data_IF_849294253045
#
_entry.id   IF_849294253045
#
_cell.length_a   1.000
_cell.length_b   1.000
_cell.length_c   1.000
_cell.angle_alpha   90.00
_cell.angle_beta   90.00
_cell.angle_gamma   90.00
#
_symmetry.space_group_name_H-M   'P 1'
#
loop_
_entity.id
_entity.type
_entity.pdbx_description
1 polymer ?
#
# COMPACT_ATOMS: atom_id res chain seq x y z
N UNK A 1 41.41 -38.55 77.79
CA UNK A 1 39.78 -39.07 78.56
C UNK A 1 39.04 -39.42 77.27
N UNK A 2 38.45 -40.46 77.46
CA UNK A 2 37.69 -41.12 76.56
C UNK A 2 36.17 -40.87 77.33
N UNK A 3 35.62 -40.13 75.83
CA UNK A 3 33.82 -39.76 76.43
C UNK A 3 33.19 -40.53 75.35
N UNK A 4 32.54 -41.17 74.91
CA UNK A 4 31.73 -41.86 73.67
C UNK A 4 30.67 -41.56 74.20
N UNK A 5 29.31 -41.06 73.58
CA UNK A 5 28.13 -41.25 74.11
C UNK A 5 27.01 -41.78 72.57
N UNK A 6 26.51 -42.61 73.03
CA UNK A 6 25.35 -43.33 72.34
C UNK A 6 24.41 -43.09 71.23
N UNK A 7 24.58 -43.61 70.30
CA UNK A 7 23.61 -44.08 68.87
C UNK A 7 21.98 -43.09 69.08
N UNK A 8 21.61 -42.75 68.71
CA UNK A 8 20.25 -42.29 67.95
C UNK A 8 19.88 -42.79 67.12
N UNK A 9 19.36 -43.75 66.28
CA UNK A 9 18.79 -44.15 65.19
C UNK A 9 17.64 -43.15 63.83
N UNK A 10 18.02 -42.07 63.61
CA UNK A 10 17.07 -41.95 62.72
C UNK A 10 16.34 -42.65 61.43
N UNK A 11 15.40 -43.38 61.29
CA UNK A 11 15.34 -43.81 59.97
C UNK A 11 15.02 -42.92 59.12
N UNK A 12 16.00 -42.79 57.89
CA UNK A 12 15.40 -41.95 56.71
C UNK A 12 14.69 -42.79 55.64
N UNK A 13 13.54 -42.58 55.50
CA UNK A 13 12.57 -43.36 54.49
C UNK A 13 13.07 -42.35 52.95
N UNK A 14 13.78 -43.47 52.01
CA UNK A 14 13.89 -42.99 50.94
C UNK A 14 13.09 -43.36 50.01
N UNK A 15 12.61 -41.80 49.30
CA UNK A 15 11.82 -41.79 48.52
C UNK A 15 12.96 -42.14 47.01
N UNK A 16 12.43 -42.25 46.52
CA UNK A 16 12.92 -42.64 45.15
C UNK A 16 12.11 -41.88 44.15
N UNK A 17 12.30 -40.80 43.59
CA UNK A 17 12.12 -39.63 43.01
C UNK A 17 12.53 -40.43 41.21
N UNK A 18 11.39 -41.03 40.48
CA UNK A 18 11.78 -40.89 39.49
C UNK A 18 11.87 -39.75 38.06
N UNK A 19 13.17 -39.40 37.80
CA UNK A 19 13.73 -38.06 37.08
C UNK A 19 12.55 -38.85 35.33
N UNK A 20 11.71 -38.16 35.08
CA UNK A 20 10.80 -37.44 34.03
C UNK A 20 12.16 -36.92 33.19
N UNK A 21 12.99 -37.67 32.64
CA UNK A 21 13.41 -36.82 31.10
C UNK A 21 12.74 -36.33 30.36
N UNK A 22 12.94 -34.92 30.72
CA UNK A 22 12.42 -34.25 29.43
C UNK A 22 12.91 -34.37 28.01
N UNK A 23 12.25 -35.02 26.94
CA UNK A 23 13.04 -34.80 25.69
C UNK A 23 13.54 -33.28 25.60
N UNK A 24 14.61 -33.52 24.72
CA UNK A 24 14.96 -32.15 24.27
C UNK A 24 14.15 -31.45 23.21
N UNK A 25 13.21 -30.34 23.45
CA UNK A 25 12.36 -30.00 22.50
C UNK A 25 12.77 -29.04 21.67
N UNK A 26 12.94 -29.97 20.41
CA UNK A 26 13.80 -29.32 18.87
C UNK A 26 13.23 -27.82 19.32
N UNK A 27 14.47 -26.72 19.54
CA UNK A 27 14.27 -25.35 19.05
C UNK A 27 14.24 -25.47 17.64
N UNK A 28 13.10 -25.37 16.55
CA UNK A 28 13.83 -24.58 15.22
C UNK A 28 14.75 -23.59 15.46
N UNK A 29 15.77 -24.12 14.53
CA UNK A 29 16.93 -22.78 14.35
C UNK A 29 16.30 -21.81 13.58
N UNK A 30 16.30 -20.63 14.37
CA UNK A 30 15.78 -19.35 13.95
C UNK A 30 16.44 -18.96 12.91
N UNK A 31 17.68 -19.22 12.04
CA UNK A 31 18.17 -18.89 11.10
C UNK A 31 17.28 -19.13 9.34
N UNK A 32 16.26 -19.69 9.66
CA UNK A 32 15.15 -20.05 8.18
C UNK A 32 13.94 -19.23 8.42
N UNK A 33 13.33 -18.24 8.49
CA UNK A 33 12.22 -17.81 8.54
C UNK A 33 12.40 -16.43 7.66
N UNK A 34 12.03 -16.28 6.43
CA UNK A 34 12.19 -15.14 5.64
C UNK A 34 11.78 -13.85 5.84
N UNK A 35 12.69 -12.81 5.85
CA UNK A 35 12.50 -11.90 6.51
C UNK A 35 11.87 -11.22 4.83
N UNK A 36 10.92 -10.13 4.79
CA UNK A 36 10.88 -9.33 3.81
C UNK A 36 11.78 -8.15 3.86
N UNK A 37 12.75 -8.14 2.58
CA UNK A 37 13.58 -6.53 2.94
C UNK A 37 13.32 -5.90 2.02
N UNK A 38 12.44 -6.06 0.85
CA UNK A 38 12.20 -4.88 -0.45
C UNK A 38 10.66 -5.67 -1.41
N UNK A 39 10.42 -4.31 -1.34
CA UNK A 39 8.71 -4.34 -2.30
C UNK A 39 9.22 -3.66 -3.38
N UNK A 40 9.28 -4.07 -4.37
CA UNK A 40 9.77 -3.12 -5.83
C UNK A 40 8.92 -3.65 -7.46
N UNK A 41 8.65 -2.66 -8.18
CA UNK A 41 8.09 -3.20 -9.54
C UNK A 41 8.44 -2.28 -10.29
N UNK A 42 8.70 -2.62 -11.35
CA UNK A 42 8.96 -2.33 -12.92
C UNK A 42 8.46 -2.99 -14.01
N UNK A 43 8.25 -1.71 -15.19
CA UNK A 43 7.38 -2.06 -16.36
C UNK A 43 8.78 -2.69 -17.37
N UNK A 44 8.15 -4.19 -17.84
CA UNK A 44 8.89 -4.96 -18.74
C UNK A 44 8.72 -4.59 -20.36
N UNK A 45 9.18 -3.72 -21.55
CA UNK A 45 8.61 -3.96 -22.46
C UNK A 45 7.93 -4.89 -23.16
N UNK A 46 7.28 -5.65 -24.39
CA UNK A 46 7.43 -6.32 -25.21
C UNK A 46 8.53 -6.66 -25.13
N UNK A 47 8.71 -7.75 -25.34
CA UNK A 47 10.15 -8.67 -26.54
C UNK A 47 9.78 -10.01 -26.91
N UNK A 48 10.96 -10.18 -27.50
CA UNK A 48 10.77 -11.68 -28.77
C UNK A 48 9.54 -12.73 -27.93
N UNK A 49 8.63 -12.86 -28.40
CA UNK A 49 7.09 -13.88 -28.01
C UNK A 49 6.70 -13.44 -27.03
N UNK A 50 7.13 -11.95 -26.03
CA UNK A 50 6.37 -11.91 -24.61
C UNK A 50 5.76 -10.58 -24.86
N UNK A 51 4.42 -10.28 -24.51
CA UNK A 51 3.94 -9.07 -24.20
C UNK A 51 4.62 -8.76 -23.28
N UNK A 52 3.98 -7.25 -23.49
CA UNK A 52 4.66 -6.09 -22.08
C UNK A 52 3.74 -6.68 -20.98
N UNK A 53 4.35 -6.70 -19.59
CA UNK A 53 4.05 -7.21 -18.47
C UNK A 53 4.92 -5.94 -17.36
N UNK A 54 3.89 -5.50 -16.18
CA UNK A 54 4.32 -5.18 -14.93
C UNK A 54 4.83 -5.78 -14.13
N UNK A 55 6.29 -5.90 -13.79
CA UNK A 55 7.34 -6.82 -12.73
C UNK A 55 6.77 -6.02 -11.04
N UNK A 56 6.17 -7.62 -10.53
CA UNK A 56 6.33 -6.62 -9.24
C UNK A 56 6.98 -7.76 -8.40
N UNK A 57 8.24 -7.24 -7.47
CA UNK A 57 9.09 -8.22 -6.36
C UNK A 57 8.67 -7.70 -4.85
N UNK A 58 8.68 -9.74 -4.32
CA UNK A 58 9.23 -9.04 -3.19
C UNK A 58 10.45 -9.88 -2.61
N UNK A 59 11.24 -9.49 -2.35
CA UNK A 59 13.15 -9.47 -2.14
C UNK A 59 12.72 -10.02 -0.57
N UNK A 60 13.59 -11.22 -0.21
CA UNK A 60 13.31 -11.65 1.17
C UNK A 60 15.43 -12.36 1.72
N UNK A 61 15.59 -12.40 2.84
CA UNK A 61 16.84 -12.42 3.42
C UNK A 61 16.35 -14.16 3.57
N UNK A 62 17.26 -14.76 3.87
CA UNK A 62 16.68 -15.82 4.20
C UNK A 62 16.30 -17.31 3.46
N UNK A 63 15.77 -17.86 3.18
CA UNK A 63 14.80 -18.81 2.17
C UNK A 63 13.85 -17.72 1.27
N UNK A 64 13.23 -18.85 0.11
CA UNK A 64 11.71 -18.01 -0.22
C UNK A 64 10.61 -18.68 0.76
N UNK A 65 9.36 -17.80 1.19
CA UNK A 65 8.32 -18.43 1.88
C UNK A 65 7.87 -19.57 0.90
N UNK A 66 7.73 -20.89 2.34
CA UNK A 66 7.08 -22.05 1.54
C UNK A 66 5.82 -22.08 1.15
N UNK A 67 5.29 -20.88 1.95
CA UNK A 67 3.48 -20.73 2.19
C UNK A 67 3.39 -19.00 0.95
N UNK A 68 3.12 -19.34 0.08
CA UNK A 68 2.63 -18.26 -0.92
C UNK A 68 1.75 -18.21 -2.21
N UNK A 69 0.71 -17.44 -2.29
CA UNK A 69 0.30 -17.25 -3.16
C UNK A 69 -0.68 -16.11 -3.69
N UNK A 70 -1.39 -15.54 -4.11
CA UNK A 70 -2.59 -14.56 -5.01
C UNK A 70 -4.06 -14.78 -5.13
N UNK A 71 -4.95 -14.00 -4.25
CA UNK A 71 -6.16 -14.08 -5.02
C UNK A 71 -6.58 -12.36 -5.60
N UNK A 72 -7.77 -12.60 -6.62
CA UNK A 72 -8.07 -11.38 -7.01
C UNK A 72 -9.14 -11.45 -6.28
N UNK A 73 -9.37 -10.08 -5.58
CA UNK A 73 -10.18 -9.86 -4.46
C UNK A 73 -11.14 -8.85 -4.82
N UNK A 74 -12.69 -8.96 -4.74
CA UNK A 74 -13.56 -8.65 -5.43
C UNK A 74 -13.71 -6.98 -4.63
N UNK A 75 -13.08 -6.86 -2.97
CA UNK A 75 -13.19 -5.63 -2.77
C UNK A 75 -12.02 -5.27 -1.86
N UNK A 76 -10.86 -3.77 -1.74
CA UNK A 76 -10.16 -4.29 -1.09
C UNK A 76 -9.80 -3.89 0.56
N UNK A 77 -10.05 -5.05 1.27
CA UNK A 77 -10.37 -5.05 2.70
C UNK A 77 -9.53 -5.64 3.70
N UNK A 78 -9.30 -4.75 4.56
CA UNK A 78 -8.36 -5.29 5.77
C UNK A 78 -8.11 -6.59 5.59
N UNK A 79 -7.34 -7.44 6.12
CA UNK A 79 -6.85 -8.60 6.64
C UNK A 79 -7.68 -8.72 8.15
N UNK A 80 -7.89 -9.72 8.28
CA UNK A 80 -9.13 -10.05 9.24
C UNK A 80 -8.07 -10.08 11.03
N UNK A 81 -6.67 -10.15 10.75
CA UNK A 81 -5.64 -9.99 11.82
C UNK A 81 -5.39 -9.21 13.44
N UNK A 82 -5.61 -8.28 12.49
CA UNK A 82 -5.97 -7.03 13.52
C UNK A 82 -6.89 -5.85 13.04
N UNK A 83 -7.75 -5.34 14.14
CA UNK A 83 -7.92 -3.80 12.68
C UNK A 83 -9.23 -3.09 14.13
N UNK A 84 -8.40 -2.38 14.94
CA UNK A 84 -8.26 -1.18 15.23
C UNK A 84 -9.27 -0.10 13.83
N UNK A 85 -9.00 -1.02 12.61
CA UNK A 85 -9.25 -0.42 11.41
C UNK A 85 -9.93 -1.28 10.89
N UNK A 86 -11.07 -1.33 10.68
CA UNK A 86 -12.97 -2.32 10.26
C UNK A 86 -12.64 -1.50 9.03
N UNK A 87 -12.74 -2.46 7.65
CA UNK A 87 -13.14 -1.50 6.84
C UNK A 87 -12.32 -1.45 5.41
N UNK A 88 -12.66 -0.55 4.06
CA UNK A 88 -11.42 -0.63 2.83
C UNK A 88 -10.49 -0.26 2.90
N UNK A 89 -9.48 -1.11 2.49
CA UNK A 89 -7.78 -0.25 2.68
C UNK A 89 -8.17 0.83 1.67
N UNK A 90 -7.35 2.16 1.85
CA UNK A 90 -7.73 3.35 1.11
C UNK A 90 -6.55 2.48 -0.11
N UNK A 91 -6.82 1.61 -1.15
CA UNK A 91 -5.98 1.55 -2.62
C UNK A 91 -7.04 1.88 -3.88
N UNK A 92 -5.79 2.84 -4.72
CA UNK A 92 -5.97 3.09 -6.26
C UNK A 92 -6.23 1.96 -7.06
N UNK A 93 -7.49 1.58 -7.57
CA UNK A 93 -7.33 0.36 -8.74
C UNK A 93 -8.67 0.30 -9.21
N UNK A 94 -8.55 -0.06 -10.93
CA UNK A 94 -10.29 -0.83 -11.24
C UNK A 94 -10.00 -2.45 -11.01
N UNK A 95 -9.03 -2.87 -10.30
CA UNK A 95 -9.08 -4.21 -9.86
C UNK A 95 -7.79 -4.59 -8.67
N UNK A 96 -8.62 -5.35 -7.80
CA UNK A 96 -7.59 -5.66 -6.79
C UNK A 96 -6.78 -7.05 -6.31
N UNK A 97 -5.61 -7.23 -6.90
CA UNK A 97 -5.02 -8.32 -6.51
C UNK A 97 -4.28 -8.54 -4.72
N UNK A 98 -4.84 -9.63 -4.44
CA UNK A 98 -4.05 -9.47 -2.99
C UNK A 98 -2.68 -10.62 -3.37
N UNK A 99 -1.27 -10.14 -2.61
CA UNK A 99 -0.44 -11.02 -2.60
C UNK A 99 -0.01 -11.79 -1.40
N UNK A 100 -0.07 -12.95 -1.23
CA UNK A 100 -0.08 -13.01 0.85
C UNK A 100 1.04 -14.18 0.03
N UNK A 101 1.99 -14.63 1.90
CA UNK A 101 2.49 -15.44 2.09
C UNK A 101 2.73 -15.44 3.41
N UNK A 102 2.35 -16.44 4.36
CA UNK A 102 2.72 -17.01 5.46
C UNK A 102 4.34 -17.75 5.88
N UNK A 103 4.36 -17.50 6.94
CA UNK A 103 5.78 -17.73 7.67
C UNK A 103 7.13 -16.89 7.27
N UNK A 104 6.64 -15.57 7.09
CA UNK A 104 7.54 -14.51 7.05
C UNK A 104 7.50 -13.29 7.99
N UNK A 105 8.90 -12.53 8.13
CA UNK A 105 9.02 -11.78 9.25
C UNK A 105 9.13 -10.45 8.37
N UNK A 106 8.25 -9.29 9.01
CA UNK A 106 8.55 -8.00 8.39
C UNK A 106 9.46 -6.44 8.78
N UNK A 107 10.03 -7.47 10.19
CA UNK A 107 10.79 -6.92 11.00
C UNK A 107 12.18 -7.36 10.63
N UNK A 108 13.24 -7.06 11.61
CA UNK A 108 14.69 -7.70 11.16
C UNK A 108 14.35 -9.47 12.18
N UNK A 109 15.04 -10.17 12.17
CA UNK A 109 15.54 -11.29 12.57
C UNK A 109 15.47 -11.18 14.49
N UNK A 110 14.53 -11.91 15.48
CA UNK A 110 14.62 -11.90 17.11
C UNK A 110 15.09 -10.26 17.50
N UNK A 111 13.67 -9.05 16.34
CA UNK A 111 13.53 -7.64 17.13
C UNK A 111 12.12 -7.88 16.59
N UNK A 112 11.07 -8.22 17.74
CA UNK A 112 9.81 -7.42 17.09
C UNK A 112 9.39 -5.79 17.15
N UNK A 113 10.45 -5.32 18.16
CA UNK A 113 10.67 -3.98 18.02
C UNK A 113 11.50 -3.21 17.20
N UNK A 114 11.95 -4.00 16.02
CA UNK A 114 12.42 -3.59 15.00
C UNK A 114 11.49 -3.16 14.15
N UNK A 115 11.60 -1.73 13.50
CA UNK A 115 11.01 -1.53 12.16
C UNK A 115 10.60 -2.25 11.26
N UNK A 116 9.62 -2.16 10.54
CA UNK A 116 9.46 -2.69 9.05
C UNK A 116 10.55 -2.41 8.45
N UNK A 117 10.64 -3.43 8.22
CA UNK A 117 12.49 -3.87 7.24
C UNK A 117 12.38 -3.37 5.80
N UNK A 118 10.79 -3.74 5.01
CA UNK A 118 10.32 -3.72 3.57
C UNK A 118 10.42 -1.82 2.98
N UNK A 119 10.09 -1.53 4.00
CA UNK A 119 9.73 0.04 3.84
C UNK A 119 8.85 0.76 4.14
N UNK A 120 7.66 1.62 3.32
CA UNK A 120 6.70 2.39 3.61
C UNK A 120 5.27 1.37 3.45
N UNK A 121 4.06 1.44 4.55
CA UNK A 121 3.88 0.41 3.84
C UNK A 121 2.26 0.82 2.58
N UNK A 122 2.32 1.70 2.03
CA UNK A 122 2.09 2.04 0.77
C UNK A 122 3.18 2.79 -0.08
N UNK A 123 2.81 2.24 -1.23
CA UNK A 123 3.76 2.77 -2.47
C UNK A 123 3.19 2.89 -3.29
N UNK A 124 3.51 4.24 -4.77
CA UNK A 124 2.69 4.43 -5.86
C UNK A 124 3.64 3.96 -6.75
N UNK A 125 3.58 3.46 -7.96
CA UNK A 125 4.18 3.32 -9.18
C UNK A 125 3.77 4.09 -10.21
N UNK A 126 4.18 4.16 -11.05
CA UNK A 126 3.85 5.11 -12.73
C UNK A 126 4.12 3.95 -13.46
N UNK A 127 3.24 2.94 -13.83
CA UNK A 127 3.45 1.59 -14.39
C UNK A 127 2.37 1.41 -15.07
N UNK A 128 2.17 0.78 -16.56
CA UNK A 128 0.97 0.71 -16.84
C UNK A 128 -0.36 0.27 -16.09
N UNK A 129 0.16 -0.85 -15.43
CA UNK A 129 -1.00 -1.42 -15.07
C UNK A 129 -1.04 -1.29 -13.82
N UNK A 130 0.22 -1.51 -12.61
CA UNK A 130 0.32 -1.45 -11.30
C UNK A 130 0.43 0.03 -11.18
N UNK A 131 -0.87 0.24 -10.11
CA UNK A 131 -0.44 1.62 -9.79
C UNK A 131 0.04 1.92 -8.42
N UNK A 132 -0.57 0.93 -7.40
CA UNK A 132 -0.26 1.18 -6.16
C UNK A 132 -0.07 -0.36 -5.40
N UNK A 133 0.70 -0.68 -4.44
CA UNK A 133 0.60 -1.63 -3.43
C UNK A 133 0.74 -1.31 -1.88
N UNK A 134 -0.17 -1.96 -1.15
CA UNK A 134 -0.40 -1.26 0.21
C UNK A 134 -0.29 -2.71 0.72
N UNK A 135 0.87 -3.11 1.75
CA UNK A 135 0.38 -3.75 2.86
C UNK A 135 -0.91 -3.73 3.71
N UNK A 136 -1.24 -4.85 3.28
CA UNK A 136 -2.67 -5.36 4.07
C UNK A 136 -2.60 -6.00 5.47
N UNK A 137 -2.19 -7.04 5.57
CA UNK A 137 -1.82 -7.80 6.56
C UNK A 137 -0.74 -7.87 7.33
N UNK A 138 0.19 -7.89 8.23
CA UNK A 138 1.66 -8.32 8.81
C UNK A 138 1.48 -8.95 10.13
N UNK A 139 0.69 -9.72 10.40
CA UNK A 139 0.56 -10.48 12.17
C UNK A 139 0.69 -11.63 11.64
N UNK A 140 1.00 -12.48 13.06
CA UNK A 140 1.45 -13.98 13.14
C UNK A 140 2.24 -14.03 12.38
N UNK A 141 3.05 -13.68 11.69
CA UNK A 141 4.20 -13.86 10.41
C UNK A 141 3.18 -14.42 9.16
N UNK A 142 1.84 -13.71 9.09
CA UNK A 142 0.95 -14.06 7.39
C UNK A 142 0.95 -12.28 7.45
N UNK A 143 1.82 -12.28 5.91
CA UNK A 143 1.95 -11.14 5.37
C UNK A 143 1.17 -10.74 4.03
N UNK A 144 0.34 -9.89 4.16
CA UNK A 144 -0.20 -9.94 2.67
C UNK A 144 0.10 -8.61 2.06
N UNK A 145 -0.44 -8.51 1.20
CA UNK A 145 -0.01 -7.17 -0.20
C UNK A 145 -0.98 -6.74 -0.65
N UNK A 146 -2.29 -5.74 -0.87
CA UNK A 146 -3.03 -5.58 -1.64
C UNK A 146 -2.36 -4.60 -2.95
N UNK A 147 -2.87 -4.81 -4.40
CA UNK A 147 -2.08 -4.51 -5.47
C UNK A 147 -3.37 -4.13 -6.21
N UNK A 148 -3.63 -2.52 -6.40
CA UNK A 148 -4.16 -1.84 -6.72
C UNK A 148 -3.59 -1.55 -8.33
N UNK A 149 -4.50 -2.18 -9.62
CA UNK A 149 -4.19 -2.52 -10.56
C UNK A 149 -4.91 -1.63 -11.47
N UNK A 150 -4.72 -1.05 -13.20
CA UNK A 150 -5.25 -0.30 -14.00
C UNK A 150 -6.51 -0.83 -14.78
N UNK A 151 -6.38 -2.51 -14.71
CA UNK A 151 -7.34 -3.45 -15.38
C UNK A 151 -6.93 -5.01 -14.83
N UNK A 152 -8.13 -6.05 -14.35
CA UNK A 152 -7.42 -7.35 -14.14
C UNK A 152 -6.73 -7.97 -15.65
N UNK A 153 -5.82 -8.59 -15.29
CA UNK A 153 -5.28 -9.47 -16.25
C UNK A 153 -4.52 -10.11 -15.77
N UNK A 154 -4.20 -11.26 -16.52
CA UNK A 154 -3.47 -12.59 -16.21
C UNK A 154 -2.31 -12.71 -15.74
N UNK A 155 -1.74 -13.28 -14.72
CA UNK A 155 -0.71 -12.81 -13.93
C UNK A 155 -0.15 -14.52 -14.32
N UNK A 156 1.36 -14.49 -13.20
CA UNK A 156 2.56 -15.53 -13.17
C UNK A 156 3.50 -15.17 -12.26
N UNK A 157 2.49 -15.89 -11.21
CA UNK A 157 3.79 -16.01 -10.08
C UNK A 157 4.96 -16.95 -9.93
N UNK A 158 5.95 -16.56 -9.32
CA UNK A 158 7.22 -17.77 -9.72
C UNK A 158 8.14 -17.23 -8.53
N UNK A 159 8.89 -17.82 -7.99
CA UNK A 159 10.47 -17.83 -7.14
C UNK A 159 11.50 -17.60 -7.97
N UNK A 160 12.40 -16.63 -7.19
CA UNK A 160 13.81 -16.97 -7.70
C UNK A 160 14.64 -16.93 -6.03
N UNK A 161 16.23 -17.55 -6.52
CA UNK A 161 16.65 -17.96 -5.12
C UNK A 161 18.00 -17.34 -5.10
N UNK A 162 17.92 -16.60 -6.33
CA UNK A 162 19.61 -15.95 -5.71
C UNK A 162 19.58 -14.17 -6.18
N UNK A 163 19.09 -13.17 -5.15
CA UNK A 163 18.38 -13.17 -4.15
C UNK A 163 16.88 -14.04 -4.19
N UNK A 164 16.48 -15.06 -3.02
CA UNK A 164 14.85 -15.49 -2.70
C UNK A 164 14.21 -13.86 -3.21
N UNK A 165 13.30 -14.32 -4.10
CA UNK A 165 12.19 -13.41 -4.31
C UNK A 165 11.27 -14.42 -4.68
N UNK A 166 9.88 -13.51 -4.94
CA UNK A 166 8.66 -13.80 -5.23
C UNK A 166 8.28 -13.18 -5.94
N UNK A 167 7.85 -13.13 -7.35
CA UNK A 167 7.82 -12.53 -8.43
C UNK A 167 6.09 -12.54 -8.82
N UNK A 168 5.85 -11.64 -9.22
CA UNK A 168 4.32 -11.55 -9.85
C UNK A 168 4.74 -10.77 -11.14
N UNK A 169 4.08 -11.34 -12.07
CA UNK A 169 4.66 -10.28 -13.48
C UNK A 169 2.90 -10.44 -13.87
N UNK A 170 2.29 -9.51 -14.15
CA UNK A 170 1.11 -8.72 -14.40
C UNK A 170 1.41 -8.67 -15.62
N UNK A 171 0.29 -9.34 -16.85
CA UNK A 171 0.29 -8.32 -18.21
C UNK A 171 -0.08 -6.97 -18.35
N UNK A 172 0.32 -6.39 -19.63
CA UNK A 172 0.74 -4.76 -18.94
C UNK A 172 0.63 -4.38 -20.64
N UNK A 173 0.50 -5.44 -22.06
CA UNK A 173 0.37 -5.35 -22.66
C UNK A 173 -0.68 -4.50 -23.97
N UNK A 174 -1.77 -4.21 -22.91
CA UNK A 174 -2.75 -2.77 -23.64
C UNK A 174 -2.53 -1.37 -23.76
N UNK A 175 -3.25 -1.19 -24.48
CA UNK A 175 -2.90 0.54 -24.65
C UNK A 175 -2.94 1.26 -23.53
N UNK A 176 -2.28 1.95 -22.93
CA UNK A 176 -2.11 3.45 -22.11
C UNK A 176 -2.01 4.91 -23.13
N UNK A 177 -2.62 5.49 -21.90
CA UNK A 177 -1.76 7.39 -22.51
C UNK A 177 -1.10 7.61 -21.91
N UNK A 178 -0.33 8.70 -21.79
CA UNK A 178 0.13 9.50 -20.92
C UNK A 178 -1.20 10.48 -20.80
N UNK A 179 -1.13 10.92 -19.26
CA UNK A 179 -1.93 11.70 -18.97
C UNK A 179 -1.20 12.53 -17.66
N UNK A 180 -1.18 13.92 -17.33
CA UNK A 180 -0.77 14.14 -15.64
C UNK A 180 -1.42 14.14 -14.96
N UNK A 181 -0.97 13.93 -13.58
CA UNK A 181 -1.58 14.09 -12.67
C UNK A 181 -0.72 15.28 -11.66
N UNK A 182 -1.27 16.21 -10.64
CA UNK A 182 -0.50 17.05 -10.03
C UNK A 182 -0.69 16.85 -8.29
N UNK A 183 0.88 17.10 -8.24
CA UNK A 183 0.83 16.69 -6.58
C UNK A 183 1.49 18.21 -6.18
N UNK A 184 1.66 18.70 -4.49
CA UNK A 184 1.97 19.55 -4.03
C UNK A 184 3.66 19.27 -4.24
N UNK A 185 4.01 20.20 -5.00
CA UNK A 185 5.74 21.02 -5.06
C UNK A 185 5.71 21.28 -3.47
N UNK A 186 6.43 20.97 -2.39
CA UNK A 186 6.56 21.14 -0.80
C UNK A 186 7.41 21.97 -1.14
N UNK A 187 8.80 22.01 -1.61
CA UNK A 187 9.71 23.02 -1.76
C UNK A 187 9.22 24.58 -2.33
N UNK A 188 8.09 24.50 -2.82
CA UNK A 188 7.79 25.77 -3.91
C UNK A 188 6.44 26.25 -2.88
N UNK A 189 6.23 25.16 -2.12
CA UNK A 189 5.00 25.71 -1.76
C UNK A 189 5.22 26.54 0.01
N UNK A 190 6.37 25.83 0.24
CA UNK A 190 6.90 26.31 1.41
C UNK A 190 7.73 27.69 1.58
N UNK A 191 8.56 27.88 -0.02
CA UNK A 191 8.90 29.08 -0.25
C UNK A 191 7.99 29.58 -1.10
N UNK A 192 6.62 30.06 -0.45
CA UNK A 192 5.92 30.65 -0.80
C UNK A 192 5.58 31.26 -3.03
N UNK A 193 6.48 29.85 -3.52
CA UNK A 193 6.76 29.87 -4.98
C UNK A 193 5.74 29.50 -6.07
N UNK A 194 5.07 29.85 -7.15
CA UNK A 194 3.66 29.68 -7.91
C UNK A 194 4.61 28.69 -8.99
N UNK A 195 4.25 27.84 -9.72
CA UNK A 195 3.23 27.09 -8.86
C UNK A 195 3.42 26.22 -7.67
N UNK A 196 2.86 26.47 -6.44
CA UNK A 196 3.13 24.90 -5.79
C UNK A 196 2.85 23.96 -6.04
N UNK A 197 2.72 23.51 -7.13
CA UNK A 197 2.23 21.92 -7.48
C UNK A 197 2.82 21.32 -8.73
N UNK A 198 3.45 20.25 -9.04
CA UNK A 198 4.02 19.93 -9.78
C UNK A 198 3.29 19.09 -10.69
N UNK A 199 2.75 19.22 -12.06
CA UNK A 199 2.55 17.75 -12.96
C UNK A 199 3.84 16.70 -12.97
N UNK A 200 2.93 15.45 -13.00
CA UNK A 200 3.78 13.92 -13.44
C UNK A 200 2.52 13.47 -13.99
N UNK A 201 3.74 12.59 -15.42
CA UNK A 201 2.96 11.66 -16.65
C UNK A 201 2.56 10.53 -15.82
N UNK A 202 1.53 9.50 -15.69
CA UNK A 202 0.89 8.63 -15.81
C UNK A 202 0.72 8.13 -16.75
N UNK A 203 0.96 6.51 -16.70
CA UNK A 203 -0.32 5.84 -17.96
C UNK A 203 -1.34 5.64 -17.45
N UNK A 204 -2.34 5.78 -18.18
CA UNK A 204 -3.54 6.00 -17.76
C UNK A 204 -4.95 4.47 -19.22
N UNK A 205 -5.55 4.10 -18.77
CA UNK A 205 -6.74 3.35 -19.19
C UNK A 205 -7.66 4.62 -20.15
N UNK A 206 -7.56 4.54 -21.66
CA UNK A 206 -8.31 5.07 -22.59
C UNK A 206 -9.88 3.95 -22.23
N UNK A 207 -10.90 4.73 -22.91
CA UNK A 207 -10.86 6.14 -23.00
C UNK A 207 -11.47 6.94 -21.62
N UNK A 208 -11.82 6.47 -20.19
CA UNK A 208 -11.73 7.00 -18.88
C UNK A 208 -10.56 7.69 -18.30
N UNK A 209 -9.94 8.15 -19.50
CA UNK A 209 -8.65 8.95 -18.15
C UNK A 209 -8.82 9.84 -17.50
N UNK A 210 -9.89 10.92 -17.36
CA UNK A 210 -10.07 11.44 -16.31
C UNK A 210 -9.77 10.98 -14.78
N UNK A 211 -10.82 9.73 -15.48
CA UNK A 211 -11.01 8.82 -13.49
C UNK A 211 -9.62 8.27 -13.76
N UNK A 212 -9.01 7.86 -14.47
CA UNK A 212 -7.66 6.99 -14.29
C UNK A 212 -6.23 8.33 -13.75
N UNK A 213 -6.70 9.54 -14.13
CA UNK A 213 -5.51 10.66 -13.70
C UNK A 213 -5.44 10.69 -12.35
N UNK A 214 -7.38 10.71 -11.59
CA UNK A 214 -8.01 11.27 -10.34
C UNK A 214 -6.78 9.29 -9.76
N UNK A 215 -7.05 8.42 -10.14
CA UNK A 215 -6.63 7.11 -9.73
C UNK A 215 -5.25 7.12 -9.58
N UNK A 216 -4.55 7.88 -9.91
CA UNK A 216 -3.12 7.96 -10.03
C UNK A 216 -2.73 9.05 -9.15
N UNK A 217 -3.92 10.12 -8.94
CA UNK A 217 -3.36 11.68 -7.91
C UNK A 217 -3.70 10.51 -6.76
N UNK A 218 -4.85 9.68 -6.40
CA UNK A 218 -4.97 9.18 -4.64
C UNK A 218 -3.98 7.83 -4.42
N UNK A 219 -3.44 7.37 -5.83
CA UNK A 219 -2.37 6.51 -5.45
C UNK A 219 -0.73 7.18 -4.73
N UNK A 220 -0.82 8.53 -5.05
CA UNK A 220 0.04 9.23 -4.98
C UNK A 220 1.63 9.13 -5.52
N UNK A 221 2.45 9.75 -5.23
CA UNK A 221 3.67 10.09 -5.63
C UNK A 221 4.42 9.14 -5.50
N UNK A 222 5.68 8.31 -6.67
CA UNK A 222 6.05 7.34 -6.71
C UNK A 222 7.51 7.81 -5.56
N UNK A 223 8.04 7.02 -5.37
CA UNK A 223 9.18 6.95 -4.14
C UNK A 223 9.68 8.05 -4.23
N UNK A 224 10.86 8.06 -5.88
CA UNK A 224 11.58 9.17 -6.41
C UNK A 224 11.09 10.48 -6.32
N UNK A 225 9.00 10.80 -6.88
CA UNK A 225 8.48 11.85 -7.02
C UNK A 225 8.88 12.16 -5.19
N UNK A 226 8.46 11.60 -4.46
CA UNK A 226 8.61 11.61 -2.63
C UNK A 226 9.82 12.45 -2.35
N UNK A 227 10.70 11.87 -2.71
CA UNK A 227 12.20 12.25 -2.68
C UNK A 227 12.88 13.60 -3.11
N UNK A 228 12.10 13.39 -4.50
CA UNK A 228 11.63 15.14 -5.08
C UNK A 228 11.10 16.65 -4.50
N UNK A 229 10.51 15.81 -3.22
CA UNK A 229 9.29 16.88 -2.42
C UNK A 229 7.99 16.87 -3.14
N UNK A 230 7.35 15.80 -3.68
CA UNK A 230 6.22 15.61 -4.18
C UNK A 230 5.41 15.07 -3.00
N UNK A 231 4.15 16.11 -2.71
CA UNK A 231 2.90 15.39 -1.88
C UNK A 231 1.83 14.97 -2.36
N UNK A 232 0.66 14.41 -1.86
CA UNK A 232 -0.52 13.99 -2.06
C UNK A 232 -1.03 14.54 -0.53
N UNK A 233 -1.34 15.87 -0.74
CA UNK A 233 -2.20 16.41 0.28
C UNK A 233 -4.01 15.85 0.06
N UNK A 234 -4.28 14.76 0.88
CA UNK A 234 -5.45 14.32 1.00
C UNK A 234 -6.68 14.90 1.85
N UNK A 235 -6.17 15.74 2.89
CA UNK A 235 -7.68 16.58 3.30
C UNK A 235 -8.43 15.48 4.19
N UNK A 236 -7.46 14.23 4.34
CA UNK A 236 -8.34 12.91 5.10
C UNK A 236 -9.78 12.23 3.71
N UNK A 237 -9.42 12.63 2.94
CA UNK A 237 -9.90 11.55 1.69
C UNK A 237 -9.09 10.45 1.39
N UNK A 238 -9.69 9.69 1.25
CA UNK A 238 -9.28 8.00 1.13
C UNK A 238 -8.90 7.66 -0.54
N UNK A 239 -10.21 8.55 -1.00
CA UNK A 239 -10.18 8.23 -2.77
C UNK A 239 -11.39 8.92 -3.25
N UNK A 240 -11.71 8.51 -4.10
CA UNK A 240 -13.34 9.33 -5.15
C UNK A 240 -14.03 8.59 -5.58
N UNK A 241 -15.54 9.06 -5.65
CA UNK A 241 -16.40 8.53 -6.47
C UNK A 241 -17.49 8.95 -7.54
N UNK A 242 -18.40 8.81 -8.06
CA UNK A 242 -18.82 9.36 -9.08
C UNK A 242 -18.91 10.58 -9.59
N UNK A 243 -17.08 10.66 -10.22
CA UNK A 243 -16.71 11.21 -11.54
C UNK A 243 -17.65 11.25 -12.42
N UNK A 244 -18.13 12.36 -12.68
CA UNK A 244 -18.91 12.65 -14.18
C UNK A 244 -18.51 14.07 -14.87
N UNK A 245 -18.39 14.26 -16.23
CA UNK A 245 -18.09 15.13 -16.82
C UNK A 245 -19.20 15.32 -17.91
N UNK A 246 -19.93 16.38 -17.61
CA UNK A 246 -21.25 16.75 -18.41
C UNK A 246 -21.10 18.31 -18.87
N UNK A 247 -21.19 18.81 -19.57
CA UNK A 247 -20.82 20.49 -20.48
C UNK A 247 -20.44 21.31 -19.85
N UNK A 248 -18.88 20.75 -19.84
CA UNK A 248 -17.84 21.16 -19.49
C UNK A 248 -17.52 21.53 -17.67
N UNK A 249 -18.18 20.53 -17.20
CA UNK A 249 -18.33 20.47 -15.84
C UNK A 249 -18.06 18.96 -15.37
N UNK A 250 -17.02 18.79 -14.35
CA UNK A 250 -16.76 17.79 -13.54
C UNK A 250 -17.44 17.58 -12.06
N UNK A 251 -17.98 16.84 -11.79
CA UNK A 251 -18.39 16.59 -10.97
C UNK A 251 -17.56 15.29 -9.57
N UNK A 252 -17.13 15.33 -8.80
CA UNK A 252 -16.24 14.32 -8.42
C UNK A 252 -16.76 14.53 -6.87
N UNK A 253 -17.12 13.39 -6.06
CA UNK A 253 -17.11 13.56 -4.77
C UNK A 253 -15.81 12.44 -4.02
N UNK A 254 -15.43 13.24 -2.95
CA UNK A 254 -14.35 12.44 -2.22
C UNK A 254 -15.17 11.05 -1.59
N UNK A 255 -14.18 10.88 -1.06
CA UNK A 255 -14.77 9.26 -0.14
C UNK A 255 -13.83 9.35 1.01
N UNK A 256 -13.72 8.71 2.22
CA UNK A 256 -13.10 8.35 3.29
C UNK A 256 -13.48 9.77 3.90
N UNK A 257 -12.72 10.46 4.23
CA UNK A 257 -12.65 12.08 5.28
C UNK A 257 -13.29 13.05 4.45
N UNK A 258 -12.97 14.38 4.88
CA UNK A 258 -12.97 15.54 4.41
C UNK A 258 -12.60 16.54 5.16
N UNK A 259 -11.60 17.39 5.21
CA UNK A 259 -10.80 18.54 6.26
C UNK A 259 -9.66 18.94 5.70
N UNK A 260 -9.77 20.48 5.82
CA UNK A 260 -8.65 21.05 5.45
C UNK A 260 -7.57 21.08 6.37
N UNK A 261 -8.50 20.50 7.75
CA UNK A 261 -7.45 20.86 9.23
C UNK A 261 -6.69 22.87 9.35
N UNK A 262 -7.52 23.43 8.83
CA UNK A 262 -7.03 25.12 8.88
C UNK A 262 -6.02 25.53 8.24
N UNK A 263 -5.82 24.83 6.61
CA UNK A 263 -4.81 24.68 5.88
C UNK A 263 -5.74 25.11 3.96
N UNK A 264 -5.23 26.61 4.25
CA UNK A 264 -5.10 27.23 2.99
C UNK A 264 -4.82 26.25 1.58
N UNK A 265 -3.98 25.07 1.43
CA UNK A 265 -3.52 24.20 0.33
C UNK A 265 -4.91 23.03 0.85
N UNK A 266 -5.82 22.26 -0.03
CA UNK A 266 -6.21 21.24 1.01
C UNK A 266 -6.04 20.50 -1.00
N UNK A 267 -6.47 19.07 -0.73
CA UNK A 267 -7.13 18.38 -1.83
C UNK A 267 -7.48 18.85 -2.80
N UNK A 268 -8.65 19.85 -3.04
CA UNK A 268 -8.98 20.62 -3.96
C UNK A 268 -7.83 21.35 -4.66
N UNK A 269 -6.62 21.71 -4.60
CA UNK A 269 -5.34 22.57 -5.05
C UNK A 269 -5.48 21.07 -5.96
N UNK A 270 -4.78 19.90 -5.40
CA UNK A 270 -4.81 18.84 -6.64
C UNK A 270 -5.67 18.09 -7.61
N UNK A 271 -6.98 17.89 -7.00
CA UNK A 271 -8.27 17.55 -8.06
C UNK A 271 -8.10 18.69 -9.21
N UNK A 272 -8.25 20.10 -9.03
CA UNK A 272 -8.75 20.91 -10.15
C UNK A 272 -7.85 21.09 -11.33
N UNK A 273 -6.63 21.03 -10.96
CA UNK A 273 -5.61 21.09 -11.96
C UNK A 273 -5.93 19.94 -12.94
N UNK A 274 -5.73 18.95 -12.11
CA UNK A 274 -5.79 17.37 -12.30
C UNK A 274 -7.04 17.01 -13.41
N UNK A 275 -8.24 17.91 -13.06
CA UNK A 275 -9.23 17.50 -13.83
C UNK A 275 -9.30 18.67 -14.94
N UNK A 276 -9.14 19.95 -15.04
CA UNK A 276 -8.80 21.25 -15.74
C UNK A 276 -8.14 20.86 -16.98
N UNK A 277 -6.80 19.88 -16.78
CA UNK A 277 -5.78 19.55 -18.06
C UNK A 277 -7.08 19.04 -19.22
N UNK A 278 -7.86 18.87 -19.17
CA UNK A 278 -8.55 17.84 -19.96
C UNK A 278 -9.95 19.19 -20.68
N UNK A 279 -9.37 18.80 -22.10
CA UNK A 279 -10.58 20.13 -22.41
C UNK A 279 -12.03 20.55 -22.58
N UNK A 280 -12.46 19.40 -22.42
CA UNK A 280 -13.96 18.60 -22.31
C UNK A 280 -14.09 19.67 -20.53
N UNK A 281 -13.29 19.91 -19.75
CA UNK A 281 -13.57 20.23 -18.26
C UNK A 281 -13.18 21.95 -18.11
N UNK A 282 -14.61 22.55 -18.20
CA UNK A 282 -14.07 23.79 -18.05
C UNK A 282 -14.29 24.46 -16.26
N UNK A 283 -15.25 23.53 -15.56
CA UNK A 283 -14.92 23.41 -13.89
C UNK A 283 -15.00 22.23 -13.12
N UNK A 284 -14.55 22.25 -11.96
CA UNK A 284 -14.97 21.33 -11.20
C UNK A 284 -15.39 21.66 -9.93
N UNK A 285 -16.62 20.65 -9.37
CA UNK A 285 -17.51 20.68 -8.74
C UNK A 285 -16.74 19.22 -7.71
N UNK A 286 -16.14 19.62 -6.83
CA UNK A 286 -15.71 18.78 -5.52
C UNK A 286 -16.59 18.83 -4.11
N UNK A 287 -17.07 17.38 -4.13
CA UNK A 287 -18.38 16.91 -3.30
C UNK A 287 -17.72 16.48 -2.30
N UNK A 288 -18.59 16.61 -1.14
CA UNK A 288 -18.08 15.64 0.42
C UNK A 288 -18.11 14.62 0.03
N UNK A 289 -17.89 13.57 0.94
CA UNK A 289 -18.46 12.02 1.50
C UNK A 289 -19.91 12.07 1.47
N UNK A 290 -20.80 13.28 2.13
CA UNK A 290 -21.89 13.52 2.63
C UNK A 290 -22.74 13.90 1.26
N UNK A 291 -22.09 14.26 0.22
CA UNK A 291 -22.81 14.82 -0.94
C UNK A 291 -22.96 16.39 -1.48
N UNK A 292 -22.44 17.14 -0.60
CA UNK A 292 -22.38 18.59 0.14
C UNK A 292 -21.51 18.97 -0.94
N UNK A 293 -21.74 19.93 -1.59
CA UNK A 293 -20.73 21.21 -1.98
C UNK A 293 -21.50 23.11 -2.29
N UNK A 294 -20.38 23.69 -1.83
CA UNK A 294 -21.07 25.22 -1.27
C UNK A 294 -21.40 25.91 -3.00
N UNK A 295 -21.30 25.42 -4.12
CA UNK A 295 -21.61 25.79 -5.27
C UNK A 295 -22.03 24.78 -6.12
N UNK A 296 -23.31 23.55 -6.04
CA UNK A 296 -23.16 22.82 -6.98
C UNK A 296 -23.99 22.69 -8.31
N UNK A 297 -24.18 24.13 -8.90
CA UNK A 297 -24.61 24.48 -10.01
C UNK A 297 -23.87 25.67 -10.78
N UNK A 298 -23.69 25.95 -11.97
CA UNK A 298 -23.01 27.33 -12.47
C UNK A 298 -21.86 26.96 -13.35
N UNK A 299 -21.64 28.24 -13.42
CA UNK A 299 -20.09 28.32 -14.14
C UNK A 299 -18.76 28.61 -13.36
N UNK A 300 -18.47 27.68 -12.16
CA UNK A 300 -17.32 28.33 -11.18
C UNK A 300 -16.86 27.02 -10.98
N UNK A 301 -15.50 26.65 -10.39
CA UNK A 301 -15.31 25.82 -9.64
C UNK A 301 -16.38 25.90 -7.73
N UNK A 302 -16.01 24.64 -7.72
CA UNK A 302 -17.05 24.82 -6.13
C UNK A 302 -15.98 23.22 -5.28
N UNK A 303 -15.47 23.70 -4.16
CA UNK A 303 -15.06 22.50 -2.57
C UNK A 303 -16.54 22.66 -1.84
N UNK A 304 -16.21 21.53 -1.27
CA UNK A 304 -17.28 21.52 0.07
C UNK A 304 -16.57 22.59 1.23
N UNK A 305 -17.31 22.62 2.13
CA UNK A 305 -17.20 23.54 3.20
C UNK A 305 -16.10 22.77 3.78
N UNK A 306 -16.03 21.63 4.25
CA UNK A 306 -15.00 20.83 4.79
C UNK A 306 -13.56 21.15 4.64
N UNK A 307 -13.43 21.72 3.10
CA UNK A 307 -12.23 21.96 2.88
C UNK A 307 -11.75 23.33 2.65
N UNK A 308 -12.73 24.79 3.07
CA UNK A 308 -12.37 25.82 3.47
C UNK A 308 -11.62 25.82 4.67
N UNK A 309 -10.22 27.44 5.05
CA UNK A 309 -9.58 27.36 5.49
C UNK A 309 -9.72 27.87 7.02
#
# INVERSE_FOLDING_TARGET
MRATPRFIRCAVAAITGAALVAAPGSAVAHDDIPTLVDVRAAHHPAAAGRAAYDRLVFEFTGPVPEHYGLSWETEPRYGTADVEEVGLVPISGNAYLEVFFYEAWSHPEGDLGGGITYGPRSRAFALPNIMQVVNNDDFEASMSFLVGVSQRAPVRLFTLTSPSRIVVDLDAGFRTVGVRTYFQDLPAYVAGRDPDVRAVTRQVLPPATARGALQRLFAGPTKAEQDAGLRLVSSGAKGFSDLSIVDGVAKVRLTGGCTSGGSTFTVAGLVVPTLKQFPSVSWVKIYAPDGTTEHPTGRSDSVPECLEP
#
